data_IF_898651806586
#
_entry.id   IF_898651806586
#
_cell.length_a   1.000
_cell.length_b   1.000
_cell.length_c   1.000
_cell.angle_alpha   90.00
_cell.angle_beta   90.00
_cell.angle_gamma   90.00
#
_symmetry.space_group_name_H-M   'P 1'
#
loop_
_entity.id
_entity.type
_entity.pdbx_description
1 polymer ?
#
# COMPACT_ATOMS: atom_id res chain seq x y z
N UNK A 1 -7.92 -4.90 -11.03
CA UNK A 1 -7.22 -5.16 -11.80
C UNK A 1 -5.63 -6.22 -12.20
N UNK A 2 -6.12 -6.56 -13.27
CA UNK A 2 -5.34 -8.29 -13.25
C UNK A 2 -3.73 -7.87 -13.45
N UNK A 3 -3.34 -8.89 -12.70
CA UNK A 3 -1.64 -8.53 -12.62
C UNK A 3 -1.15 -7.51 -11.79
N UNK A 4 -1.69 -7.58 -10.81
CA UNK A 4 -1.36 -6.16 -9.23
C UNK A 4 -0.40 -7.02 -8.48
N UNK A 5 1.06 -6.88 -8.12
CA UNK A 5 2.09 -7.08 -7.31
C UNK A 5 1.54 -6.20 -5.76
N UNK A 6 0.71 -5.44 -5.47
CA UNK A 6 0.55 -4.37 -4.48
C UNK A 6 -0.73 -3.42 -4.63
N UNK A 7 -0.93 -3.10 -3.52
CA UNK A 7 -2.31 -1.72 -3.56
C UNK A 7 -1.23 -1.00 -2.67
N UNK A 8 -1.93 0.60 -3.02
CA UNK A 8 -1.65 1.38 -1.89
C UNK A 8 -3.34 2.05 -2.08
N UNK A 9 -3.73 2.34 -0.87
CA UNK A 9 -4.90 3.25 -0.73
C UNK A 9 -4.79 4.47 -0.16
N UNK A 10 -5.01 5.61 -0.76
CA UNK A 10 -4.54 6.73 -0.12
C UNK A 10 -5.96 7.61 0.27
N UNK A 11 -6.19 7.62 1.33
CA UNK A 11 -7.48 8.56 2.46
C UNK A 11 -7.58 9.60 3.06
N UNK A 12 -8.35 10.14 2.83
CA UNK A 12 -8.45 11.59 3.81
C UNK A 12 -9.11 11.02 5.24
N UNK A 13 -7.76 10.98 6.12
CA UNK A 13 -8.41 11.13 7.78
C UNK A 13 -9.48 11.50 8.25
N UNK A 14 -9.98 12.75 8.10
CA UNK A 14 -10.84 13.97 8.08
C UNK A 14 -11.94 13.40 8.01
N UNK A 15 -12.37 12.46 6.76
CA UNK A 15 -13.22 11.82 6.17
C UNK A 15 -13.69 10.73 6.90
N UNK A 16 -14.95 10.82 7.70
CA UNK A 16 -15.13 9.47 8.40
C UNK A 16 -16.04 8.20 7.55
N UNK A 17 -16.46 8.80 6.31
CA UNK A 17 -17.32 7.91 5.47
C UNK A 17 -15.89 6.96 4.95
N UNK A 18 -14.61 7.26 4.69
CA UNK A 18 -13.88 6.91 3.97
C UNK A 18 -13.18 5.50 4.44
N UNK A 19 -13.78 5.40 6.00
CA UNK A 19 -13.34 4.22 6.79
C UNK A 19 -14.32 3.10 5.95
N UNK A 20 -15.40 2.73 5.52
CA UNK A 20 -15.77 2.02 5.28
C UNK A 20 -15.64 1.31 3.52
N UNK A 21 -14.87 2.40 3.09
CA UNK A 21 -14.47 2.72 1.64
C UNK A 21 -13.19 1.82 1.91
N UNK A 22 -12.63 2.48 2.52
CA UNK A 22 -11.36 1.65 2.04
C UNK A 22 -10.97 0.10 2.91
N UNK A 23 -12.22 -0.01 4.32
CA UNK A 23 -12.77 -1.53 4.01
C UNK A 23 -12.52 -2.40 3.00
N UNK A 24 -13.68 -1.78 2.51
CA UNK A 24 -14.80 -2.44 0.72
C UNK A 24 -12.92 -2.86 -0.14
N UNK A 25 -12.59 -1.93 -0.40
CA UNK A 25 -11.33 -1.78 -1.68
C UNK A 25 -10.28 -2.98 -0.87
N UNK A 26 -10.07 -2.55 0.68
CA UNK A 26 -9.07 -3.58 0.92
C UNK A 26 -9.89 -5.23 0.85
N UNK A 27 -10.85 -5.70 1.24
CA UNK A 27 -11.09 -7.04 0.86
C UNK A 27 -11.61 -6.79 -0.37
N UNK A 28 -11.70 -6.45 -1.16
CA UNK A 28 -11.97 -6.15 -2.82
C UNK A 28 -10.18 -6.32 -3.16
N UNK A 29 -8.87 -6.54 -2.78
CA UNK A 29 -7.77 -6.51 -3.31
C UNK A 29 -7.33 -7.81 -2.17
N UNK A 30 -8.00 -8.24 -1.38
CA UNK A 30 -7.37 -9.41 -0.99
C UNK A 30 -8.14 -10.49 -1.33
N UNK A 31 -9.74 -10.40 -1.61
CA UNK A 31 -10.53 -11.37 -2.18
C UNK A 31 -10.51 -11.34 -3.86
N UNK A 32 -10.46 -10.30 -4.53
CA UNK A 32 -10.45 -10.52 -5.91
C UNK A 32 -9.12 -10.22 -6.79
N UNK A 33 -8.52 -9.87 -6.29
CA UNK A 33 -6.62 -10.11 -6.88
C UNK A 33 -5.78 -11.20 -6.12
N UNK A 34 -6.04 -11.42 -4.98
CA UNK A 34 -5.24 -12.54 -4.36
C UNK A 34 -4.27 -11.74 -3.64
N UNK A 35 -4.17 -10.55 -3.43
CA UNK A 35 -2.77 -9.80 -2.97
C UNK A 35 -2.68 -10.56 -1.78
N UNK A 36 -1.60 -10.50 -0.90
CA UNK A 36 -1.19 -10.68 0.39
C UNK A 36 -1.87 -9.41 1.09
N UNK A 37 -1.84 -8.97 2.24
CA UNK A 37 -2.17 -8.07 3.53
C UNK A 37 -1.32 -7.36 3.33
N UNK A 38 0.24 -7.73 3.71
CA UNK A 38 1.81 -7.41 3.45
C UNK A 38 1.96 -6.79 2.29
N UNK A 39 1.22 -6.71 1.64
CA UNK A 39 1.08 -6.06 -0.08
C UNK A 39 0.07 -4.70 -0.50
N UNK A 40 -0.36 -4.42 0.68
CA UNK A 40 -1.32 -3.73 1.02
C UNK A 40 -0.78 -2.65 1.92
N UNK A 41 -0.77 -1.06 1.49
CA UNK A 41 -0.24 0.44 1.85
C UNK A 41 -1.75 0.96 1.98
N UNK A 42 -1.70 1.53 3.21
CA UNK A 42 -2.44 2.47 3.75
C UNK A 42 -1.74 4.34 3.91
N UNK A 43 -2.07 4.97 3.23
CA UNK A 43 -1.72 6.29 3.06
C UNK A 43 -2.76 7.35 3.61
N UNK A 44 -2.72 7.92 4.97
CA UNK A 44 -3.34 8.74 5.55
C UNK A 44 -3.05 10.12 4.95
N UNK A 45 -3.69 10.98 3.86
CA UNK A 45 -3.75 11.96 3.52
C UNK A 45 -4.28 12.73 3.94
N UNK A 46 -3.78 14.29 4.77
CA UNK A 46 -4.95 15.19 4.34
C UNK A 46 -4.92 16.39 3.76
N UNK A 47 -5.81 17.34 3.61
CA UNK A 47 -5.72 17.98 2.42
C UNK A 47 -5.41 19.20 3.52
N UNK A 48 -3.87 19.85 3.27
CA UNK A 48 -3.59 21.18 3.43
C UNK A 48 -4.46 22.25 3.42
N UNK A 49 -5.35 22.78 4.15
CA UNK A 49 -5.86 23.86 4.47
C UNK A 49 -7.05 23.36 4.88
N UNK A 50 -7.16 22.25 5.68
CA UNK A 50 -8.48 21.70 6.29
C UNK A 50 -8.04 22.40 7.60
N UNK A 51 -9.20 23.29 8.04
CA UNK A 51 -8.83 24.10 9.35
C UNK A 51 -8.87 23.14 10.56
N UNK A 52 -9.35 22.18 10.68
CA UNK A 52 -9.02 21.89 12.04
C UNK A 52 -7.23 21.29 12.08
N UNK A 53 -6.97 22.01 12.80
CA UNK A 53 -5.35 21.91 13.55
C UNK A 53 -5.13 21.21 14.84
N UNK A 54 -6.29 20.34 14.83
CA UNK A 54 -6.09 19.35 16.30
C UNK A 54 -5.63 18.45 15.95
N UNK A 55 -4.58 18.37 16.63
CA UNK A 55 -3.81 16.77 16.34
C UNK A 55 -4.22 15.52 15.86
N UNK A 56 -4.31 15.89 14.32
CA UNK A 56 -3.92 14.49 13.71
C UNK A 56 -2.30 13.89 14.53
N UNK A 57 -1.75 13.28 14.21
CA UNK A 57 -0.44 12.51 14.81
C UNK A 57 0.27 12.71 13.35
N UNK A 58 1.31 13.44 13.36
CA UNK A 58 1.63 13.98 12.31
C UNK A 58 2.01 13.09 11.07
N UNK A 59 1.54 13.88 10.02
CA UNK A 59 1.68 13.30 8.78
C UNK A 59 3.57 12.94 8.76
N UNK A 60 4.18 11.69 8.85
CA UNK A 60 5.48 11.45 9.13
C UNK A 60 6.10 12.53 7.78
N UNK A 61 7.32 13.12 8.68
CA UNK A 61 7.78 14.08 7.10
C UNK A 61 8.38 13.51 5.88
N UNK A 62 7.96 14.41 4.77
CA UNK A 62 7.84 13.78 3.44
C UNK A 62 9.05 12.78 3.10
N UNK A 63 10.18 13.16 3.94
CA UNK A 63 11.16 12.00 3.67
C UNK A 63 11.33 10.28 4.38
N UNK A 64 10.49 10.57 5.37
CA UNK A 64 10.17 9.69 6.24
C UNK A 64 8.67 8.73 5.30
N UNK A 65 7.79 9.33 4.68
CA UNK A 65 7.31 8.59 3.68
C UNK A 65 7.64 8.03 2.30
N UNK A 66 8.77 9.04 2.11
CA UNK A 66 9.77 8.48 0.78
C UNK A 66 10.05 7.85 1.24
N UNK A 67 10.60 7.33 2.56
CA UNK A 67 11.68 6.02 2.49
C UNK A 67 10.62 4.84 3.11
N UNK A 68 9.89 4.74 3.63
CA UNK A 68 8.53 3.99 3.57
C UNK A 68 8.07 3.17 2.59
N UNK A 69 7.81 4.33 1.27
CA UNK A 69 7.52 4.05 -0.34
C UNK A 69 8.30 3.64 -0.73
N UNK A 70 9.73 3.85 -0.95
CA UNK A 70 10.68 3.07 -1.39
C UNK A 70 11.14 1.40 -1.05
N UNK A 71 10.45 1.50 0.55
CA UNK A 71 10.81 -0.12 1.08
C UNK A 71 10.20 -0.65 0.73
N UNK A 72 8.60 -0.75 0.62
CA UNK A 72 7.28 -1.19 -0.15
C UNK A 72 8.06 -1.74 -0.88
N UNK A 73 8.40 -0.51 -2.09
CA UNK A 73 8.92 -1.16 -3.56
C UNK A 73 9.58 -2.52 -3.49
N UNK A 74 10.74 -1.78 -2.60
CA UNK A 74 11.94 -2.76 -3.22
C UNK A 74 11.45 -3.78 -2.32
N UNK A 75 10.16 -4.23 -1.43
CA UNK A 75 9.81 -5.31 -0.84
C UNK A 75 9.52 -6.25 -1.82
N UNK A 76 8.25 -5.95 -2.84
CA UNK A 76 7.70 -6.19 -3.77
C UNK A 76 8.54 -6.64 -4.71
N UNK A 77 9.72 -5.42 -5.20
CA UNK A 77 11.10 -6.22 -6.36
C UNK A 77 11.62 -7.54 -6.31
N UNK A 78 12.20 -7.36 -4.40
CA UNK A 78 12.94 -8.53 -4.01
C UNK A 78 12.02 -9.93 -4.33
N UNK A 79 10.29 -9.81 -3.55
CA UNK A 79 10.01 -10.68 -4.23
C UNK A 79 9.49 -11.38 -5.18
N UNK A 80 9.55 -10.61 -6.54
CA UNK A 80 9.87 -10.99 -7.80
C UNK A 80 10.78 -11.55 -7.87
N UNK A 81 11.74 -10.87 -7.88
CA UNK A 81 12.87 -11.22 -8.16
C UNK A 81 13.49 -12.85 -7.55
N UNK A 82 13.22 -13.14 -6.37
CA UNK A 82 13.02 -14.60 -5.98
C UNK A 82 11.95 -15.39 -6.33
N UNK A 83 10.98 -15.01 -6.77
CA UNK A 83 9.95 -15.71 -7.48
C UNK A 83 10.93 -16.16 -9.13
N UNK A 84 11.32 -15.28 -9.57
CA UNK A 84 11.40 -15.26 -10.98
C UNK A 84 12.97 -16.51 -10.70
N UNK A 85 14.10 -16.64 -10.11
CA UNK A 85 15.15 -17.53 -9.66
C UNK A 85 14.65 -18.35 -9.49
N UNK A 86 13.85 -18.65 -8.81
CA UNK A 86 12.73 -20.30 -8.35
C UNK A 86 12.59 -20.20 -9.90
N UNK A 87 11.60 -20.13 -10.90
CA UNK A 87 11.37 -20.49 -11.70
C UNK A 87 12.45 -21.05 -12.75
N UNK A 88 13.51 -20.02 -12.82
CA UNK A 88 14.30 -20.20 -14.04
C UNK A 88 15.35 -21.63 -13.42
N UNK A 89 15.28 -21.84 -12.33
CA UNK A 89 15.93 -23.18 -11.53
C UNK A 89 15.27 -23.93 -11.76
N UNK A 90 13.89 -24.37 -12.10
CA UNK A 90 12.69 -25.07 -11.78
C UNK A 90 13.08 -25.25 -13.53
N UNK A 91 13.18 -24.72 -14.51
CA UNK A 91 13.21 -25.25 -16.38
C UNK A 91 14.67 -26.12 -16.39
N UNK A 92 15.74 -26.02 -15.81
CA UNK A 92 17.01 -26.25 -15.84
C UNK A 92 17.22 -27.51 -15.20
N UNK A 93 16.25 -28.42 -14.72
CA UNK A 93 15.79 -30.03 -14.00
C UNK A 93 15.05 -30.69 -14.93
#
# INVERSE_FOLDING_TARGET
MKDSHGGIIVFNADIPSHLKEIEMWHSNFIQQQRLQESRCVLIAHKKPGSGDERECLNLYDPEDVRTELMNYLRDIVSLLSESRDWEEMSIIT
#
